data_IF_957311993624
#
_entry.id   IF_957311993624
#
_cell.length_a   1.000
_cell.length_b   1.000
_cell.length_c   1.000
_cell.angle_alpha   90.00
_cell.angle_beta   90.00
_cell.angle_gamma   90.00
#
_symmetry.space_group_name_H-M   'P 1'
#
loop_
_entity.id
_entity.type
_entity.pdbx_description
1 polymer ?
#
# COMPACT_ATOMS: atom_id res chain seq x y z
N UNK A 1 -14.56 3.65 -9.11
CA UNK A 1 -13.78 2.93 -10.14
C UNK A 1 -14.93 1.52 -10.68
N UNK A 2 -15.89 1.08 -10.33
CA UNK A 2 -16.94 0.14 -10.71
C UNK A 2 -17.24 0.95 -12.34
N UNK A 3 -17.66 2.11 -12.01
CA UNK A 3 -18.48 2.23 -13.87
C UNK A 3 -17.21 2.43 -14.94
N UNK A 4 -16.10 2.81 -14.59
CA UNK A 4 -14.94 2.57 -15.45
C UNK A 4 -14.87 1.31 -16.17
N UNK A 5 -14.24 0.77 -15.17
CA UNK A 5 -14.33 -0.55 -15.14
C UNK A 5 -15.39 -1.86 -16.16
N UNK A 6 -16.70 -1.37 -15.74
CA UNK A 6 -17.92 -1.71 -16.41
C UNK A 6 -17.73 -1.46 -18.15
N UNK A 7 -17.63 -0.01 -17.85
CA UNK A 7 -17.79 0.62 -19.23
C UNK A 7 -16.88 -0.49 -20.30
N UNK A 8 -15.70 -0.24 -20.19
CA UNK A 8 -14.24 -0.93 -20.51
C UNK A 8 -14.86 -2.91 -21.04
N UNK A 9 -15.38 -3.64 -19.78
CA UNK A 9 -15.66 -4.61 -20.10
C UNK A 9 -17.06 -5.01 -21.24
N UNK A 10 -17.68 -4.07 -20.69
CA UNK A 10 -19.18 -3.99 -21.74
C UNK A 10 -18.44 -3.71 -22.99
N UNK A 11 -17.49 -2.69 -23.21
CA UNK A 11 -17.07 -2.35 -24.74
C UNK A 11 -15.95 -3.74 -25.14
N UNK A 12 -15.52 -3.95 -23.99
CA UNK A 12 -14.39 -5.44 -24.84
C UNK A 12 -15.46 -6.74 -25.18
N UNK A 13 -16.30 -7.16 -24.28
CA UNK A 13 -17.27 -7.77 -24.61
C UNK A 13 -18.11 -7.62 -25.94
N UNK A 14 -18.66 -6.45 -26.03
CA UNK A 14 -19.50 -6.28 -27.76
C UNK A 14 -18.51 -6.35 -28.31
N UNK A 15 -17.11 -5.65 -28.35
CA UNK A 15 -16.27 -5.68 -29.94
C UNK A 15 -15.85 -7.53 -29.94
N UNK A 16 -15.68 -7.88 -28.98
CA UNK A 16 -15.51 -9.56 -28.85
C UNK A 16 -16.96 -10.41 -29.46
N UNK A 17 -18.30 -9.94 -29.17
CA UNK A 17 -18.99 -10.37 -30.34
C UNK A 17 -19.07 -10.13 -31.15
N UNK A 18 -18.96 -9.08 -31.73
CA UNK A 18 -18.93 -7.99 -33.20
C UNK A 18 -18.12 -8.89 -33.94
N UNK A 19 -17.00 -9.24 -33.71
CA UNK A 19 -15.94 -10.03 -33.92
C UNK A 19 -15.99 -11.80 -33.93
N UNK A 20 -16.44 -11.94 -33.33
CA UNK A 20 -16.98 -13.69 -33.19
C UNK A 20 -18.00 -13.97 -34.53
N UNK A 21 -18.86 -13.10 -34.31
CA UNK A 21 -20.62 -12.99 -35.44
C UNK A 21 -20.27 -12.06 -36.83
N UNK A 22 -18.71 -11.85 -37.31
CA UNK A 22 -18.24 -11.55 -38.34
C UNK A 22 -19.13 -9.66 -38.85
N UNK A 23 -19.78 -9.31 -37.76
CA UNK A 23 -20.25 -8.24 -37.86
C UNK A 23 -19.00 -6.68 -37.70
N UNK A 24 -17.78 -6.71 -37.20
CA UNK A 24 -17.19 -6.32 -37.19
C UNK A 24 -15.87 -7.24 -37.70
N UNK A 25 -15.30 -6.43 -39.34
CA UNK A 25 -14.14 -6.76 -39.93
C UNK A 25 -12.70 -5.89 -40.07
N UNK A 26 -12.22 -6.52 -40.09
CA UNK A 26 -10.93 -5.85 -39.89
C UNK A 26 -9.67 -5.91 -41.21
N UNK A 27 -10.49 -6.80 -42.28
CA UNK A 27 -9.84 -6.81 -43.14
C UNK A 27 -8.53 -8.12 -43.45
N UNK A 28 -8.73 -8.60 -44.83
CA UNK A 28 -7.60 -9.82 -44.83
C UNK A 28 -6.41 -9.48 -44.29
N UNK A 29 -6.06 -8.05 -44.58
CA UNK A 29 -4.37 -8.08 -44.05
C UNK A 29 -4.16 -8.54 -42.36
N UNK A 30 -5.62 -7.40 -41.47
CA UNK A 30 -5.31 -7.86 -40.39
C UNK A 30 -5.94 -9.35 -39.65
N UNK A 31 -6.61 -10.03 -40.58
CA UNK A 31 -7.18 -11.25 -40.11
C UNK A 31 -5.64 -12.37 -40.09
N UNK A 32 -5.35 -12.09 -41.24
CA UNK A 32 -3.94 -12.83 -41.78
C UNK A 32 -3.05 -12.46 -40.86
N UNK A 33 -2.78 -12.14 -39.78
CA UNK A 33 -1.93 -11.24 -38.80
C UNK A 33 -2.28 -11.96 -37.18
N UNK A 34 -3.80 -12.34 -37.11
CA UNK A 34 -4.10 -13.09 -36.15
C UNK A 34 -3.11 -14.03 -36.30
N UNK A 35 -3.00 -14.86 -34.65
CA UNK A 35 -3.11 -15.93 -34.58
C UNK A 35 -4.30 -16.83 -35.08
N UNK A 36 -3.82 -17.84 -36.11
CA UNK A 36 -4.21 -18.73 -36.59
C UNK A 36 -4.94 -18.58 -37.64
N UNK A 37 -4.97 -16.74 -38.10
CA UNK A 37 -5.94 -16.38 -39.21
C UNK A 37 -7.34 -16.32 -38.62
N UNK A 38 -7.82 -16.25 -37.55
CA UNK A 38 -8.93 -16.24 -37.19
C UNK A 38 -9.18 -15.44 -36.45
N UNK A 39 -10.36 -14.46 -36.79
CA UNK A 39 -10.61 -13.57 -35.89
C UNK A 39 -12.06 -14.02 -34.85
N UNK A 40 -12.27 -15.36 -34.51
CA UNK A 40 -12.70 -15.71 -33.27
C UNK A 40 -11.75 -16.01 -32.06
N UNK A 41 -10.68 -16.67 -32.84
CA UNK A 41 -9.08 -16.37 -31.61
C UNK A 41 -9.18 -15.42 -31.45
N UNK A 42 -8.90 -14.06 -31.94
CA UNK A 42 -8.82 -12.77 -31.11
C UNK A 42 -9.89 -12.13 -30.54
N UNK A 43 -11.73 -12.82 -30.47
CA UNK A 43 -12.81 -12.90 -29.95
C UNK A 43 -12.62 -13.09 -28.47
N UNK A 44 -12.08 -13.94 -28.55
CA UNK A 44 -12.09 -15.12 -27.09
C UNK A 44 -11.14 -14.56 -26.59
N UNK A 45 -10.00 -14.37 -27.22
CA UNK A 45 -8.48 -13.61 -26.49
C UNK A 45 -9.26 -11.91 -25.59
N UNK A 46 -9.79 -11.59 -26.22
CA UNK A 46 -9.87 -10.28 -25.99
C UNK A 46 -11.09 -10.20 -24.87
N UNK A 47 -12.12 -11.03 -25.09
CA UNK A 47 -12.69 -11.57 -23.65
C UNK A 47 -12.19 -12.19 -22.97
N UNK A 48 -11.75 -12.61 -22.82
CA UNK A 48 -10.91 -13.61 -21.73
C UNK A 48 -9.83 -12.53 -21.13
N UNK A 49 -9.20 -11.91 -21.82
CA UNK A 49 -8.21 -10.80 -20.87
C UNK A 49 -8.57 -9.80 -21.16
N UNK A 50 -9.47 -8.62 -21.42
CA UNK A 50 -9.66 -7.74 -21.20
C UNK A 50 -11.28 -8.07 -20.45
N UNK A 51 -12.09 -8.40 -21.12
CA UNK A 51 -13.22 -8.52 -20.95
C UNK A 51 -13.84 -8.97 -19.75
N UNK A 52 -13.31 -10.46 -19.09
CA UNK A 52 -13.53 -10.55 -17.91
C UNK A 52 -12.78 -9.88 -17.20
N UNK A 53 -11.66 -9.94 -17.24
CA UNK A 53 -11.10 -9.62 -16.11
C UNK A 53 -11.25 -7.91 -15.63
N UNK A 54 -12.19 -7.21 -16.50
CA UNK A 54 -12.77 -6.15 -15.64
C UNK A 54 -14.14 -6.43 -15.27
N UNK A 55 -14.76 -6.97 -16.05
CA UNK A 55 -15.93 -7.70 -15.10
C UNK A 55 -15.82 -8.00 -14.02
N UNK A 56 -14.74 -8.98 -13.82
CA UNK A 56 -14.45 -9.33 -12.35
C UNK A 56 -14.07 -8.50 -11.24
N UNK A 57 -13.44 -7.27 -11.90
CA UNK A 57 -12.98 -6.05 -11.19
C UNK A 57 -14.01 -5.46 -10.71
N UNK A 58 -14.63 -4.62 -11.41
CA UNK A 58 -16.00 -4.20 -11.48
C UNK A 58 -17.05 -4.88 -10.42
N UNK A 59 -17.74 -6.09 -10.70
CA UNK A 59 -18.03 -6.64 -9.56
C UNK A 59 -17.67 -6.75 -7.94
N UNK A 60 -16.19 -6.82 -7.95
CA UNK A 60 -15.28 -7.24 -6.87
C UNK A 60 -15.99 -5.81 -5.87
N UNK A 61 -15.43 -4.74 -6.99
CA UNK A 61 -15.33 -3.53 -6.47
C UNK A 61 -16.67 -2.83 -5.63
N UNK A 62 -17.59 -3.51 -6.65
CA UNK A 62 -19.27 -3.10 -5.81
C UNK A 62 -19.72 -3.75 -4.47
N UNK A 63 -19.06 -4.97 -4.59
CA UNK A 63 -19.42 -5.90 -3.49
C UNK A 63 -18.31 -5.63 -2.37
N UNK A 64 -17.53 -4.53 -2.58
CA UNK A 64 -16.12 -4.19 -1.21
C UNK A 64 -15.72 -5.41 -1.16
N UNK A 65 -15.35 -5.98 -1.68
CA UNK A 65 -14.49 -7.68 -2.04
C UNK A 65 -13.01 -7.07 -0.82
N UNK A 66 -12.55 -7.91 -0.39
CA UNK A 66 -11.52 -7.77 -0.01
C UNK A 66 -9.98 -7.84 -0.75
N UNK A 67 -10.01 -7.64 -2.12
CA UNK A 67 -9.20 -8.06 -2.86
C UNK A 67 -9.44 -7.43 -4.36
N UNK A 68 -10.82 -6.66 -4.13
CA UNK A 68 -10.95 -5.16 -5.17
C UNK A 68 -10.10 -4.52 -6.03
N UNK A 69 -9.02 -4.20 -5.28
CA UNK A 69 -8.23 -2.95 -5.27
C UNK A 69 -6.78 -4.21 -6.31
N UNK A 70 -6.42 -5.38 -6.02
CA UNK A 70 -6.24 -6.04 -6.44
C UNK A 70 -6.05 -6.62 -8.08
N UNK A 71 -7.43 -6.89 -8.04
CA UNK A 71 -7.90 -7.30 -9.18
C UNK A 71 -8.27 -5.94 -10.38
N UNK A 72 -8.45 -5.40 -9.88
CA UNK A 72 -8.98 -3.60 -10.13
C UNK A 72 -7.31 -3.66 -10.74
N UNK A 73 -6.09 -3.71 -10.54
CA UNK A 73 -5.00 -3.29 -10.56
C UNK A 73 -4.31 -4.45 -11.65
N UNK A 74 -5.12 -5.49 -11.17
CA UNK A 74 -3.98 -6.44 -12.50
C UNK A 74 -5.18 -6.54 -14.08
N UNK A 75 -6.54 -6.24 -13.66
CA UNK A 75 -7.39 -5.98 -15.09
C UNK A 75 -6.61 -4.76 -15.61
N UNK A 76 -6.23 -3.03 -14.98
CA UNK A 76 -5.79 -2.80 -15.83
C UNK A 76 -4.44 -2.80 -16.20
N UNK A 77 -3.64 -3.80 -15.57
CA UNK A 77 -2.33 -4.17 -16.34
C UNK A 77 -2.72 -5.11 -17.19
N UNK A 78 -3.56 -6.22 -17.00
CA UNK A 78 -3.59 -6.70 -18.53
C UNK A 78 -4.30 -6.01 -19.76
N UNK A 79 -5.24 -4.94 -19.52
CA UNK A 79 -6.21 -4.04 -20.73
C UNK A 79 -4.68 -3.29 -20.95
N UNK A 80 -3.36 -3.01 -20.51
CA UNK A 80 -2.55 -2.03 -21.28
C UNK A 80 -1.41 -3.55 -21.92
N UNK A 81 -1.34 -4.45 -21.51
CA UNK A 81 -0.64 -5.50 -22.10
C UNK A 81 -1.60 -6.41 -23.17
N UNK A 82 -2.22 -6.32 -23.05
CA UNK A 82 -3.25 -6.17 -24.66
C UNK A 82 -2.53 -5.46 -25.64
N UNK A 83 -2.95 -4.05 -24.86
CA UNK A 83 -2.68 -3.19 -26.39
C UNK A 83 -1.03 -3.35 -26.63
N UNK A 84 -0.28 -3.90 -25.89
CA UNK A 84 0.79 -4.12 -26.70
C UNK A 84 0.84 -5.10 -27.14
N UNK A 85 0.23 -6.16 -27.10
CA UNK A 85 -0.08 -7.45 -27.87
C UNK A 85 -0.09 -7.04 -29.12
N UNK A 86 -1.55 -6.44 -29.25
CA UNK A 86 -2.36 -5.88 -30.02
C UNK A 86 -1.36 -4.68 -31.37
N UNK A 87 -0.39 -3.99 -30.76
CA UNK A 87 0.38 -3.11 -31.17
C UNK A 87 1.62 -4.06 -32.35
N UNK A 88 1.79 -5.12 -31.61
CA UNK A 88 3.06 -6.24 -32.06
C UNK A 88 2.56 -6.98 -33.09
N UNK A 89 1.44 -7.38 -32.70
CA UNK A 89 0.77 -8.74 -33.75
C UNK A 89 0.63 -7.66 -34.88
N UNK A 90 -0.76 -7.17 -34.79
CA UNK A 90 -1.61 -6.22 -35.94
C UNK A 90 -0.24 -5.30 -36.53
N UNK A 91 0.13 -4.54 -35.81
CA UNK A 91 1.19 -4.04 -36.54
C UNK A 91 0.53 -2.56 -37.16
N UNK A 92 -0.95 -2.33 -36.98
CA UNK A 92 -1.60 -1.21 -37.25
C UNK A 92 -2.01 -0.03 -36.32
N UNK A 93 -1.51 1.06 -36.49
CA UNK A 93 -2.11 2.38 -35.51
C UNK A 93 -3.74 2.34 -35.59
N UNK A 94 -4.22 2.68 -34.45
CA UNK A 94 -5.61 3.07 -34.44
C UNK A 94 -5.55 4.45 -33.25
N UNK A 95 -5.42 5.47 -32.72
CA UNK A 95 -5.98 6.15 -32.08
C UNK A 95 -6.60 5.95 -30.63
N UNK A 96 -7.56 4.74 -30.54
CA UNK A 96 -7.85 3.78 -29.77
C UNK A 96 -6.98 2.97 -28.54
N UNK A 97 -5.89 2.15 -28.88
CA UNK A 97 -4.59 1.97 -28.82
C UNK A 97 -4.18 2.80 -27.64
N UNK A 98 -3.66 4.26 -27.99
CA UNK A 98 -2.83 4.97 -26.71
C UNK A 98 -3.71 5.20 -25.64
N UNK A 99 -4.84 5.48 -26.25
CA UNK A 99 -6.57 5.80 -25.34
C UNK A 99 -6.77 4.53 -24.48
N UNK A 100 -6.70 3.53 -24.99
CA UNK A 100 -7.52 3.01 -24.32
C UNK A 100 -6.09 2.17 -23.02
N UNK A 101 -4.68 2.36 -23.65
CA UNK A 101 -3.64 1.76 -22.74
C UNK A 101 -3.63 3.16 -21.54
N UNK A 102 -4.11 4.38 -21.93
CA UNK A 102 -3.87 5.43 -20.87
C UNK A 102 -5.15 4.86 -20.22
N UNK A 103 -6.21 4.35 -20.07
CA UNK A 103 -7.49 4.00 -19.41
C UNK A 103 -6.75 2.76 -18.23
N UNK A 104 -6.13 1.82 -19.27
CA UNK A 104 -5.60 0.70 -18.75
C UNK A 104 -4.93 0.66 -17.65
N UNK A 105 -3.96 1.83 -17.76
CA UNK A 105 -2.92 2.52 -16.80
C UNK A 105 -3.26 3.54 -15.33
N UNK A 106 -4.28 4.29 -15.58
CA UNK A 106 -5.16 4.97 -14.99
C UNK A 106 -5.87 3.92 -14.05
N UNK A 107 -6.52 3.20 -14.72
CA UNK A 107 -7.55 2.08 -13.71
C UNK A 107 -5.78 1.12 -12.61
N UNK A 108 -5.18 0.48 -13.58
CA UNK A 108 -3.78 -0.31 -12.47
C UNK A 108 -3.93 0.95 -11.70
N UNK A 109 -2.96 1.76 -11.78
CA UNK A 109 -2.87 2.55 -11.02
C UNK A 109 -3.63 3.51 -9.69
N UNK A 110 -4.77 3.65 -10.28
CA UNK A 110 -5.67 4.00 -8.97
C UNK A 110 -6.23 2.51 -8.47
N UNK A 111 -6.22 1.07 -8.54
CA UNK A 111 -6.54 0.04 -7.89
C UNK A 111 -5.06 -0.08 -7.02
N UNK A 112 -3.44 0.02 -7.52
CA UNK A 112 -2.29 -0.02 -7.03
C UNK A 112 -2.44 1.28 -5.65
N UNK A 113 -3.01 2.49 -5.92
CA UNK A 113 -3.03 3.78 -4.62
C UNK A 113 -3.78 3.12 -4.10
N UNK A 114 -5.40 2.42 -4.16
CA UNK A 114 -6.02 2.25 -3.16
C UNK A 114 -5.20 1.25 -2.49
N UNK A 115 -4.75 0.21 -3.03
CA UNK A 115 -4.20 -1.08 -2.00
C UNK A 115 -3.08 -0.55 -1.11
N UNK A 116 -2.55 0.21 -1.94
CA UNK A 116 -0.83 1.21 -1.22
C UNK A 116 -1.92 1.71 -0.10
N UNK A 117 -2.67 2.56 -0.09
CA UNK A 117 -3.30 3.35 1.28
C UNK A 117 -3.92 2.29 2.31
N UNK A 118 -4.55 1.29 2.03
CA UNK A 118 -4.98 0.64 2.88
C UNK A 118 -4.63 -0.95 3.13
N UNK A 119 -3.08 -1.56 2.75
CA UNK A 119 -2.60 -2.67 2.82
C UNK A 119 -2.74 -2.77 4.43
N UNK A 120 -3.14 -4.32 4.04
CA UNK A 120 -3.40 -5.38 5.43
C UNK A 120 -4.46 -4.71 6.28
N UNK A 121 -5.10 -3.14 6.24
CA UNK A 121 -6.31 -2.89 6.96
C UNK A 121 -7.39 -3.10 6.18
N UNK A 122 -8.63 -3.45 7.54
CA UNK A 122 -9.90 -4.02 7.12
C UNK A 122 -10.74 -2.41 6.61
N UNK A 123 -12.08 -2.52 6.23
CA UNK A 123 -12.95 -1.60 6.62
C UNK A 123 -12.94 -0.53 7.49
N UNK A 124 -12.93 -1.20 8.25
CA UNK A 124 -13.60 -0.64 9.90
C UNK A 124 -12.13 -0.11 10.34
N UNK A 125 -11.53 -0.61 9.84
CA UNK A 125 -9.94 -0.15 10.84
C UNK A 125 -9.51 1.26 9.85
N UNK A 126 -9.74 1.32 8.19
CA UNK A 126 -9.82 2.68 7.37
C UNK A 126 -11.04 3.36 8.01
N UNK A 127 -12.31 3.24 8.15
CA UNK A 127 -12.99 4.16 8.00
C UNK A 127 -13.64 4.63 9.59
N UNK A 128 -13.04 3.38 10.72
CA UNK A 128 -13.16 4.02 12.35
C UNK A 128 -12.22 5.18 12.47
N UNK A 129 -12.38 5.38 14.06
CA UNK A 129 -11.67 6.25 14.52
C UNK A 129 -10.97 5.92 14.57
N UNK A 130 -9.12 6.44 14.97
CA UNK A 130 -7.74 6.60 15.35
C UNK A 130 -7.69 7.37 16.18
N UNK A 131 -6.57 6.77 17.79
CA UNK A 131 -5.78 8.06 18.12
C UNK A 131 -5.38 9.01 17.19
N UNK A 132 -5.26 10.15 17.89
CA UNK A 132 -5.07 11.25 17.02
C UNK A 132 -5.76 12.64 15.66
N UNK A 133 -6.99 11.44 15.58
CA UNK A 133 -7.67 12.03 14.66
C UNK A 133 -8.37 13.24 14.44
N UNK A 134 -8.11 13.44 15.89
CA UNK A 134 -8.32 14.98 16.95
C UNK A 134 -7.79 16.29 16.16
N UNK A 135 -6.39 15.95 15.71
CA UNK A 135 -5.28 16.53 15.60
C UNK A 135 -5.42 17.26 14.25
N UNK A 136 -5.78 18.50 14.21
CA UNK A 136 -6.00 18.75 12.19
C UNK A 136 -4.78 19.46 11.68
N UNK A 137 -4.69 18.73 10.27
CA UNK A 137 -3.03 18.84 9.29
C UNK A 137 -4.35 19.18 7.97
N UNK A 138 -3.69 20.03 7.24
CA UNK A 138 -3.60 20.08 5.95
C UNK A 138 -3.69 18.64 5.59
N UNK A 139 -4.73 17.84 5.31
CA UNK A 139 -4.95 16.59 4.90
C UNK A 139 -4.89 16.54 3.15
N UNK A 140 -3.38 15.93 2.41
CA UNK A 140 -3.96 15.60 1.00
C UNK A 140 -3.39 14.19 0.58
N UNK A 141 -2.78 13.49 2.03
CA UNK A 141 -2.44 12.23 1.84
C UNK A 141 -2.95 11.41 3.18
N UNK A 142 -3.85 10.37 3.30
CA UNK A 142 -4.01 9.52 4.26
C UNK A 142 -4.12 7.86 4.06
N UNK A 143 -3.70 7.33 4.88
CA UNK A 143 -3.23 5.85 4.63
C UNK A 143 -3.06 5.18 5.89
N UNK A 144 -4.01 4.34 5.61
CA UNK A 144 -4.26 3.20 7.34
C UNK A 144 -3.81 1.66 6.90
N UNK A 145 -2.82 1.31 7.28
CA UNK A 145 -2.11 -0.34 7.50
C UNK A 145 -2.43 -0.84 8.20
N UNK A 146 -2.30 -2.18 8.43
CA UNK A 146 -2.31 -3.01 9.26
C UNK A 146 -1.52 -4.09 9.16
N UNK A 147 -1.19 -4.44 10.48
CA UNK A 147 -0.37 -6.16 10.12
C UNK A 147 -1.15 -7.27 11.89
N UNK A 148 -0.63 -8.26 11.42
CA UNK A 148 -1.52 -8.91 12.82
C UNK A 148 0.22 -9.29 12.77
N UNK A 149 0.67 -9.45 14.46
CA UNK A 149 1.65 -9.64 15.16
C UNK A 149 1.56 -10.54 16.11
N UNK A 150 2.30 -12.17 16.14
CA UNK A 150 2.47 -13.24 17.34
C UNK A 150 2.91 -13.13 18.76
N UNK A 151 3.00 -11.72 18.80
CA UNK A 151 3.40 -11.18 20.07
C UNK A 151 2.31 -10.34 20.84
N UNK A 152 2.24 -10.21 22.10
CA UNK A 152 1.58 -8.99 23.32
C UNK A 152 1.95 -8.22 22.70
N UNK A 153 0.73 -6.86 23.20
CA UNK A 153 1.37 -5.88 22.67
C UNK A 153 2.69 -5.29 23.63
N UNK A 154 2.83 -5.59 24.87
CA UNK A 154 4.27 -5.29 25.63
C UNK A 154 5.18 -5.87 24.34
N UNK A 155 5.31 -6.62 23.77
CA UNK A 155 6.39 -7.07 22.96
C UNK A 155 6.51 -5.82 21.93
N UNK A 156 5.71 -6.08 21.36
CA UNK A 156 5.48 -4.73 20.30
C UNK A 156 5.78 -3.53 20.43
N UNK A 157 5.67 -2.72 21.57
CA UNK A 157 5.71 -1.27 22.54
C UNK A 157 7.02 -0.73 22.03
N UNK A 158 7.90 -1.77 22.99
CA UNK A 158 9.45 -1.20 22.90
C UNK A 158 9.69 -0.53 21.20
N UNK A 159 9.65 -1.45 20.27
CA UNK A 159 10.49 -1.47 18.98
C UNK A 159 9.53 -0.46 18.18
N UNK A 160 8.18 0.24 18.48
CA UNK A 160 7.69 1.72 18.54
C UNK A 160 8.88 3.04 19.37
N UNK A 161 8.63 2.76 20.29
CA UNK A 161 9.21 3.87 21.36
C UNK A 161 10.49 4.23 20.60
N UNK A 162 11.76 3.44 20.04
CA UNK A 162 12.55 3.57 19.08
C UNK A 162 12.77 3.80 18.19
N UNK A 163 12.35 4.36 17.25
CA UNK A 163 12.29 4.61 15.42
C UNK A 163 12.39 5.99 15.96
N UNK A 164 13.40 6.21 14.40
CA UNK A 164 14.26 7.00 13.25
C UNK A 164 15.85 7.01 13.83
N UNK A 165 16.53 7.73 12.51
CA UNK A 165 17.96 7.92 12.45
C UNK A 165 18.36 8.57 13.77
N UNK A 166 19.54 8.11 13.89
CA UNK A 166 20.30 8.22 14.97
C UNK A 166 19.76 7.53 16.80
N UNK A 167 18.55 6.83 16.45
CA UNK A 167 17.62 5.35 17.61
C UNK A 167 17.96 3.99 17.07
N UNK A 168 16.69 3.43 17.01
CA UNK A 168 17.04 2.40 16.39
C UNK A 168 16.71 2.22 14.60
N UNK A 169 16.82 2.79 14.16
CA UNK A 169 16.02 2.90 12.98
C UNK A 169 14.94 2.82 12.37
N UNK A 170 14.50 2.60 11.18
CA UNK A 170 12.81 2.60 10.53
C UNK A 170 12.56 1.04 10.54
N UNK A 171 13.28 0.32 10.51
CA UNK A 171 13.12 -1.37 10.42
C UNK A 171 13.05 -0.88 9.12
N UNK A 172 13.19 -0.80 7.72
CA UNK A 172 12.64 -0.37 6.77
C UNK A 172 14.02 -0.42 5.91
N UNK A 173 14.32 0.18 4.61
CA UNK A 173 15.21 0.31 4.15
C UNK A 173 16.51 0.94 4.24
N UNK A 174 17.30 0.63 4.94
CA UNK A 174 18.48 1.12 6.32
C UNK A 174 19.32 1.88 4.67
N UNK A 175 19.66 1.65 3.71
CA UNK A 175 20.34 2.52 2.86
C UNK A 175 19.59 4.24 2.18
N UNK A 176 18.13 4.09 2.55
CA UNK A 176 17.44 5.19 2.06
C UNK A 176 17.24 5.56 3.61
N UNK A 177 16.45 5.35 4.47
CA UNK A 177 15.61 5.83 5.43
C UNK A 177 17.19 6.09 6.99
N UNK A 178 17.92 5.51 6.89
CA UNK A 178 19.05 5.03 8.44
C UNK A 178 20.62 5.17 7.58
N UNK A 179 20.40 6.05 6.81
CA UNK A 179 21.58 6.76 6.12
C UNK A 179 22.72 5.27 5.95
N UNK A 180 22.42 3.88 5.60
CA UNK A 180 22.76 2.84 5.40
C UNK A 180 23.29 1.79 6.66
N UNK A 181 23.22 2.89 7.85
CA UNK A 181 23.08 2.46 9.68
C UNK A 181 22.25 1.03 9.39
N UNK A 182 22.91 -0.55 9.80
CA UNK A 182 21.64 -1.52 10.21
C UNK A 182 20.63 -0.92 10.94
N UNK A 183 19.04 -1.06 10.90
CA UNK A 183 18.34 -0.94 12.16
C UNK A 183 18.32 -2.13 12.82
N UNK A 184 18.52 -1.89 14.53
CA UNK A 184 18.77 -2.57 15.44
C UNK A 184 17.71 -3.90 15.43
N UNK A 185 18.54 -4.74 16.06
CA UNK A 185 17.59 -6.13 16.41
C UNK A 185 17.55 -6.16 17.89
N UNK A 186 18.13 -4.98 18.67
CA UNK A 186 17.83 -5.09 20.17
C UNK A 186 17.12 -4.02 20.41
N UNK A 187 16.44 -4.02 21.87
CA UNK A 187 15.70 -2.98 22.39
C UNK A 187 16.83 -2.28 22.72
N UNK A 188 16.63 -0.74 22.62
CA UNK A 188 17.49 0.07 23.44
C UNK A 188 16.89 1.17 24.21
N UNK A 189 17.47 0.40 25.71
CA UNK A 189 16.56 1.25 26.87
C UNK A 189 16.75 2.61 27.23
N UNK A 190 18.01 3.31 26.32
CA UNK A 190 17.49 4.60 26.73
C UNK A 190 16.25 5.49 25.67
N UNK A 191 15.67 4.57 24.88
CA UNK A 191 14.58 5.31 23.61
C UNK A 191 13.04 4.59 24.79
N UNK A 192 13.03 3.92 25.66
CA UNK A 192 11.97 3.34 26.19
C UNK A 192 10.92 4.63 27.29
N UNK A 193 11.26 5.60 27.80
CA UNK A 193 11.05 6.40 28.31
C UNK A 193 10.20 7.08 27.25
N UNK A 194 8.44 7.24 27.25
CA UNK A 194 7.91 8.51 26.26
C UNK A 194 7.57 9.41 26.99
N UNK A 195 7.56 10.27 27.12
CA UNK A 195 6.77 11.49 27.47
C UNK A 195 6.06 12.66 26.28
N UNK A 196 5.23 13.21 26.32
CA UNK A 196 4.55 13.75 25.54
C UNK A 196 5.61 15.18 25.58
N UNK A 197 5.33 15.33 24.36
CA UNK A 197 6.45 16.67 23.74
C UNK A 197 7.91 16.19 23.36
N UNK A 198 8.35 14.62 23.67
CA UNK A 198 9.41 14.02 22.83
C UNK A 198 9.32 14.02 21.71
N UNK A 199 11.11 14.10 21.07
CA UNK A 199 11.07 13.93 19.73
C UNK A 199 11.05 12.67 19.27
N UNK A 200 10.06 12.61 18.30
CA UNK A 200 9.95 11.11 17.85
C UNK A 200 10.39 10.86 16.08
N UNK A 201 10.57 9.78 16.21
CA UNK A 201 11.29 9.45 14.62
C UNK A 201 11.79 10.50 14.11
N UNK A 202 12.83 10.56 14.24
CA UNK A 202 13.92 11.49 14.22
C UNK A 202 14.45 10.93 12.25
N UNK A 203 14.17 11.87 11.27
CA UNK A 203 14.20 11.70 9.90
C UNK A 203 15.90 11.84 9.44
N UNK A 204 16.61 12.63 10.58
CA UNK A 204 17.95 12.91 10.42
C UNK A 204 19.00 12.78 11.60
N UNK A 205 20.14 13.22 11.41
CA UNK A 205 21.03 13.29 12.31
C UNK A 205 21.85 13.94 12.38
N UNK A 206 22.10 15.05 13.25
CA UNK A 206 21.18 15.42 14.73
C UNK A 206 20.00 15.13 14.52
N UNK A 207 18.65 14.90 15.42
CA UNK A 207 17.44 15.31 15.30
C UNK A 207 17.64 16.99 15.45
N UNK A 208 16.37 16.92 14.98
CA UNK A 208 15.84 18.60 14.67
C UNK A 208 14.07 18.68 14.65
N UNK A 209 13.90 19.71 15.16
CA UNK A 209 11.81 19.69 15.69
C UNK A 209 11.68 19.87 14.16
N UNK A 210 12.64 20.41 12.96
CA UNK A 210 11.83 20.78 11.38
C UNK A 210 11.78 19.02 10.53
N UNK A 211 12.64 18.03 11.43
CA UNK A 211 12.92 16.70 10.49
C UNK A 211 12.30 15.53 11.55
N UNK A 212 11.68 15.49 12.76
CA UNK A 212 11.28 14.79 13.46
C UNK A 212 9.65 15.38 13.79
N UNK A 213 8.85 13.96 14.52
CA UNK A 213 7.91 14.39 14.64
C UNK A 213 8.22 14.69 16.38
N UNK A 214 6.90 15.23 16.93
CA UNK A 214 7.22 15.24 18.63
C UNK A 214 6.02 13.61 18.99
N UNK A 215 6.06 13.40 20.24
CA UNK A 215 5.31 12.51 20.59
C UNK A 215 3.81 13.77 21.20
N UNK A 216 2.43 13.61 20.48
CA UNK A 216 1.59 15.04 21.12
C UNK A 216 0.84 13.76 22.17
N UNK A 217 0.59 12.52 21.95
CA UNK A 217 -0.54 11.94 22.68
C UNK A 217 0.13 10.42 23.23
N UNK A 218 -0.14 9.45 24.01
CA UNK A 218 0.25 8.11 24.22
C UNK A 218 -0.24 7.82 25.21
N UNK A 219 -1.17 6.26 25.05
CA UNK A 219 -1.37 5.58 25.60
C UNK A 219 -0.74 3.88 25.94
N UNK A 220 0.03 4.31 27.38
CA UNK A 220 1.21 2.86 27.33
C UNK A 220 0.70 1.49 26.56
N UNK A 221 1.42 1.10 25.76
CA UNK A 221 1.15 -0.28 24.92
C UNK A 221 -0.52 -0.82 24.17
N UNK A 222 -1.27 0.82 24.42
CA UNK A 222 -2.07 0.68 23.30
C UNK A 222 -2.72 1.77 22.18
N UNK A 223 -1.78 3.01 22.58
CA UNK A 223 -1.51 4.03 21.19
C UNK A 223 -0.21 4.74 21.54
N UNK A 224 0.09 4.92 20.18
CA UNK A 224 1.37 6.27 20.10
C UNK A 224 0.82 6.96 18.87
N UNK A 225 0.84 8.35 19.08
CA UNK A 225 0.50 9.33 17.99
C UNK A 225 1.27 9.92 18.23
N UNK A 226 2.59 10.53 16.74
CA UNK A 226 3.00 11.33 16.89
C UNK A 226 2.66 13.10 15.60
N UNK A 227 3.28 13.99 16.34
CA UNK A 227 2.93 15.03 14.97
C UNK A 227 3.58 15.85 15.03
N UNK A 228 3.73 16.63 13.54
CA UNK A 228 4.12 17.67 13.62
C UNK A 228 3.49 18.39 12.52
N UNK A 229 3.66 19.81 11.99
CA UNK A 229 2.99 20.57 11.50
C UNK A 229 2.48 20.72 10.26
N UNK A 230 3.04 19.61 9.90
CA UNK A 230 2.04 19.19 8.56
C UNK A 230 1.85 17.32 8.35
N UNK A 231 1.69 16.78 9.52
CA UNK A 231 1.37 15.49 9.68
C UNK A 231 1.18 14.98 11.00
N UNK A 232 0.64 14.09 10.99
CA UNK A 232 -0.16 13.04 12.31
C UNK A 232 0.51 11.35 11.58
N UNK A 233 1.45 11.03 12.69
CA UNK A 233 1.60 9.49 12.68
C UNK A 233 1.10 8.49 13.51
N UNK A 234 0.01 8.33 13.79
CA UNK A 234 -0.66 7.17 14.44
C UNK A 234 -0.53 6.38 14.51
N UNK A 235 -0.58 4.90 16.09
CA UNK A 235 -0.41 3.65 16.08
C UNK A 235 -1.20 3.56 16.82
N UNK A 236 -2.02 2.28 16.66
CA UNK A 236 -2.95 1.52 17.31
C UNK A 236 -2.49 0.52 18.08
N UNK A 237 -2.31 -0.24 18.93
CA UNK A 237 -1.74 -1.43 19.46
C UNK A 237 -3.55 -2.18 20.18
N UNK A 238 -3.81 -3.04 19.09
CA UNK A 238 -5.22 -3.69 19.95
C UNK A 238 -4.97 -5.10 19.84
N UNK A 239 -5.35 -5.44 21.25
CA UNK A 239 -5.44 -7.39 21.70
C UNK A 239 -5.49 -8.30 20.55
N UNK A 240 -5.19 -8.73 20.23
CA UNK A 240 -5.87 -9.97 19.15
C UNK A 240 -5.38 -11.21 19.30
N UNK A 241 -6.46 -11.66 20.17
CA UNK A 241 -5.87 -13.45 20.44
C UNK A 241 -4.98 -13.28 21.50
N UNK A 242 -3.73 -14.25 21.36
CA UNK A 242 -2.51 -13.77 21.94
C UNK A 242 -1.43 -13.13 21.20
N UNK A 243 -2.23 -12.33 20.58
CA UNK A 243 -1.13 -11.59 19.53
C UNK A 243 -1.62 -9.69 19.45
N UNK A 244 -1.12 -9.20 18.73
CA UNK A 244 -1.60 -7.79 18.56
C UNK A 244 -1.95 -7.55 16.99
N UNK A 245 -2.97 -6.77 17.43
CA UNK A 245 -3.12 -6.15 15.76
C UNK A 245 -2.19 -4.82 16.00
N UNK A 246 -1.59 -4.50 14.96
CA UNK A 246 -0.92 -2.96 15.04
C UNK A 246 -1.25 -2.19 13.56
N UNK A 247 -1.83 -1.23 14.04
CA UNK A 247 -3.00 -0.34 13.30
C UNK A 247 -1.92 0.87 12.80
N UNK A 248 -1.82 1.37 11.96
CA UNK A 248 -1.06 2.56 11.47
C UNK A 248 -1.77 3.43 10.50
N UNK A 249 -1.80 4.79 11.40
CA UNK A 249 -2.76 6.04 10.28
C UNK A 249 -1.56 7.24 10.48
N UNK A 250 -1.02 7.03 8.92
CA UNK A 250 -0.13 8.69 8.41
C UNK A 250 -1.15 9.10 7.41
N UNK A 251 -1.27 11.12 8.17
CA UNK A 251 -1.92 11.76 7.42
C UNK A 251 -0.69 13.01 7.59
N UNK A 252 -0.60 13.41 6.20
CA UNK A 252 0.09 14.57 5.57
C UNK A 252 -0.64 14.64 4.52
N UNK A 253 0.17 16.81 4.73
CA UNK A 253 -0.64 17.72 4.36
C UNK A 253 0.47 18.49 3.36
N UNK A 254 0.06 19.21 2.37
CA UNK A 254 1.17 19.84 1.62
C UNK A 254 1.46 21.19 2.70
N UNK A 255 2.87 21.75 2.62
CA UNK A 255 3.44 23.04 3.25
C UNK A 255 3.06 23.73 2.37
N UNK A 256 2.41 24.67 2.23
CA UNK A 256 2.23 26.05 0.77
C UNK A 256 3.63 26.81 1.09
N UNK A 257 3.99 26.89 2.40
CA UNK A 257 5.25 27.90 2.39
C UNK A 257 6.19 27.72 1.43
N UNK A 258 6.28 26.03 1.29
CA UNK A 258 7.21 25.89 0.32
C UNK A 258 7.08 24.91 -1.07
N UNK A 259 5.96 25.19 -1.96
CA UNK A 259 5.07 24.63 -2.91
C UNK A 259 5.53 23.67 -3.25
N UNK A 260 6.86 24.06 -3.83
CA UNK A 260 7.81 23.06 -4.76
C UNK A 260 8.22 21.78 -4.07
N UNK A 261 9.21 22.15 -2.74
CA UNK A 261 8.92 21.24 -1.90
C UNK A 261 7.94 20.14 -1.59
N UNK A 262 6.74 20.64 -1.15
CA UNK A 262 5.59 19.90 -1.21
C UNK A 262 4.93 19.45 -2.43
N UNK A 263 5.17 19.75 -3.45
CA UNK A 263 4.74 18.87 -4.87
C UNK A 263 5.93 17.66 -5.20
N UNK A 264 7.41 17.74 -4.66
CA UNK A 264 8.55 16.63 -4.75
C UNK A 264 7.47 15.69 -3.39
N UNK A 265 7.44 15.94 -2.50
CA UNK A 265 7.04 15.68 -1.43
C UNK A 265 6.63 14.64 -1.78
N UNK A 266 4.92 15.28 -2.18
CA UNK A 266 3.65 14.35 -2.55
C UNK A 266 3.70 13.51 -3.90
N UNK A 267 4.37 13.64 -4.50
CA UNK A 267 5.03 12.54 -5.12
C UNK A 267 6.15 11.18 -4.69
N UNK A 268 6.85 11.93 -3.85
CA UNK A 268 7.70 11.04 -3.06
C UNK A 268 6.94 9.93 -2.20
N UNK A 269 6.37 11.08 -1.46
CA UNK A 269 5.01 10.25 -0.24
C UNK A 269 4.26 9.23 -1.12
N UNK A 270 3.77 10.09 -2.32
CA UNK A 270 2.13 8.87 -2.96
C UNK A 270 3.10 7.65 -3.14
N UNK A 271 4.38 7.52 -3.47
CA UNK A 271 5.39 6.38 -4.71
C UNK A 271 5.64 5.39 -3.47
N UNK A 272 6.69 6.17 -2.35
CA UNK A 272 8.05 5.72 -1.82
C UNK A 272 7.43 5.40 -0.25
N UNK A 273 6.13 6.25 0.18
CA UNK A 273 5.76 5.67 1.43
C UNK A 273 5.26 4.85 1.73
N UNK A 274 4.71 3.74 0.50
CA UNK A 274 4.03 2.59 1.06
C UNK A 274 5.23 1.58 0.83
N UNK A 275 6.25 1.03 0.18
CA UNK A 275 7.23 0.34 0.23
C UNK A 275 7.78 0.05 1.61
N UNK A 276 8.23 1.84 1.96
CA UNK A 276 8.78 1.81 3.39
C UNK A 276 8.19 1.07 4.20
N UNK A 277 6.51 1.84 4.33
CA UNK A 277 5.96 1.86 5.56
C UNK A 277 5.84 0.23 5.48
N UNK A 278 5.35 -0.45 4.57
CA UNK A 278 5.07 -1.81 4.70
C UNK A 278 6.11 -2.54 5.14
N UNK A 279 7.54 -2.35 4.55
CA UNK A 279 8.59 -3.43 5.52
C UNK A 279 8.84 -3.08 6.69
N UNK A 280 8.57 -1.63 7.52
CA UNK A 280 8.84 -1.44 8.48
C UNK A 280 7.98 -1.82 9.49
N UNK A 281 6.89 -2.10 8.83
CA UNK A 281 5.53 -2.73 9.56
C UNK A 281 5.87 -4.38 9.62
N UNK A 282 6.43 -5.05 8.71
CA UNK A 282 7.41 -6.41 8.81
C UNK A 282 8.33 -6.63 9.05
N UNK A 283 9.05 -5.54 9.81
CA UNK A 283 10.22 -5.10 10.03
C UNK A 283 9.89 -4.79 11.83
N UNK A 284 9.14 -4.54 12.26
CA UNK A 284 8.59 -4.90 13.64
C UNK A 284 7.77 -6.07 14.11
N UNK A 285 6.70 -6.18 13.06
CA UNK A 285 6.31 -7.65 13.29
C UNK A 285 7.48 -8.60 13.79
N UNK A 286 7.98 -8.61 12.46
CA UNK A 286 9.98 -9.84 13.15
C UNK A 286 10.74 -9.87 14.03
N UNK A 287 10.72 -8.46 14.57
CA UNK A 287 11.52 -8.30 15.62
C UNK A 287 10.38 -8.42 16.83
N UNK A 288 9.72 -8.06 17.06
CA UNK A 288 8.03 -8.49 18.23
C UNK A 288 8.20 -9.96 18.58
N UNK A 289 8.21 -10.84 17.41
CA UNK A 289 7.66 -12.12 17.24
C UNK A 289 9.05 -12.97 17.76
N UNK A 290 10.43 -12.74 17.56
CA UNK A 290 11.15 -13.12 17.85
C UNK A 290 11.69 -13.11 19.29
N UNK A 291 11.39 -11.61 20.24
CA UNK A 291 11.93 -11.29 20.89
C UNK A 291 10.38 -12.10 22.18
N UNK A 292 9.79 -12.14 21.88
CA UNK A 292 8.57 -13.44 22.55
C UNK A 292 8.88 -14.65 22.33
N UNK A 293 9.10 -15.23 21.27
CA UNK A 293 10.04 -16.65 21.39
C UNK A 293 11.00 -17.22 22.39
N UNK A 294 11.93 -16.31 21.80
CA UNK A 294 13.37 -16.10 23.02
C UNK A 294 12.47 -15.93 24.31
N UNK A 295 11.72 -15.58 25.19
CA UNK A 295 11.23 -15.56 26.50
C UNK A 295 10.31 -16.48 26.72
N UNK A 296 9.69 -16.88 25.61
CA UNK A 296 8.79 -18.08 25.82
C UNK A 296 9.67 -19.72 26.18
N UNK A 297 11.10 -19.32 25.33
CA UNK A 297 12.05 -20.52 25.19
C UNK A 297 12.74 -20.68 26.46
N UNK A 298 13.43 -19.67 27.18
CA UNK A 298 13.68 -19.16 28.26
C UNK A 298 13.07 -19.67 29.43
N UNK A 299 12.00 -19.11 29.34
CA UNK A 299 10.65 -19.43 30.63
C UNK A 299 10.38 -21.62 30.52
N UNK A 300 10.43 -22.01 29.42
CA UNK A 300 10.44 -23.23 29.73
C UNK A 300 11.45 -23.65 30.02
N UNK A 301 12.80 -23.61 29.66
CA UNK A 301 14.13 -23.95 30.03
C UNK A 301 14.30 -23.77 31.58
N UNK A 302 13.95 -22.81 31.64
CA UNK A 302 13.52 -22.68 33.43
C UNK A 302 12.80 -23.53 34.28
N UNK A 303 11.85 -23.95 34.00
CA UNK A 303 10.47 -24.54 34.52
C UNK A 303 11.21 -26.38 34.42
N UNK A 304 11.84 -26.38 33.77
CA UNK A 304 12.75 -27.76 33.51
C UNK A 304 13.93 -28.25 33.56
N UNK A 305 13.97 -26.86 34.51
CA UNK A 305 15.68 -27.11 35.35
C UNK A 305 14.96 -26.71 36.51
N UNK A 306 14.03 -26.60 37.55
CA UNK A 306 13.38 -27.11 38.71
C UNK A 306 12.93 -28.65 39.07
#
# INVERSE_FOLDING_TARGET
MSLCEGVVSLSALAGAAGLAIGSIDFGANVNGRLPFGSPVFGAVALAAVVGLPMAIACVADWRGARRANQLTMGAGGLLVGWIVVEVVVIRSFSWLQPAMAVIGAAVGFAGYRQWSLTWGATHDEVAGPMPGDEIRVPEAFSATRAVSIAAPPEEVWPWLCQVGVGRAGFYSYDSLDNGGVPSSREILTGFQQVAVGDLAAPMTFPPSPNTSFIVASFEFERALVWAKADGVWAWSLVPDGDGTRLVVRLRTGPDWHHAARSLIGGVLVEVGDFPMMRTMLLGIKERAENLDTQRSTSLQDARQAV
#
